data_IF_030723562855
#
_entry.id   IF_030723562855
#
_cell.length_a   1.000
_cell.length_b   1.000
_cell.length_c   1.000
_cell.angle_alpha   90.00
_cell.angle_beta   90.00
_cell.angle_gamma   90.00
#
_symmetry.space_group_name_H-M   'P 1'
#
loop_
_entity.id
_entity.type
_entity.pdbx_description
1 polymer ?
#
# COMPACT_ATOMS: atom_id res chain seq x y z
N UNK A 1 -18.15 -0.41 2.58
CA UNK A 1 -18.61 0.81 1.59
C UNK A 1 -16.59 1.16 2.00
N UNK A 2 -15.90 1.62 0.44
CA UNK A 2 -14.77 1.82 0.25
C UNK A 2 -14.24 3.05 1.32
N UNK A 3 -15.08 3.76 2.09
CA UNK A 3 -14.71 4.60 2.83
C UNK A 3 -14.36 4.45 4.32
N UNK A 4 -15.00 3.39 4.57
CA UNK A 4 -15.08 2.75 5.72
C UNK A 4 -13.47 2.34 6.07
N UNK A 5 -12.98 2.01 4.89
CA UNK A 5 -11.30 0.67 4.54
C UNK A 5 -10.19 2.15 4.66
N UNK A 6 -10.93 3.30 4.09
CA UNK A 6 -9.75 4.35 4.29
C UNK A 6 -9.77 5.10 5.33
N UNK A 7 -10.78 5.38 5.71
CA UNK A 7 -10.89 5.76 7.46
C UNK A 7 -10.40 5.01 8.33
N UNK A 8 -10.68 3.85 8.21
CA UNK A 8 -9.71 2.83 9.46
C UNK A 8 -8.68 3.26 9.26
N UNK A 9 -7.95 3.02 7.91
CA UNK A 9 -6.09 3.61 7.49
C UNK A 9 -5.70 4.20 8.74
N UNK A 10 -6.63 5.64 7.59
CA UNK A 10 -6.44 7.31 8.11
C UNK A 10 -6.26 7.11 9.73
N UNK A 11 -7.16 6.22 10.56
CA UNK A 11 -7.29 7.03 11.90
C UNK A 11 -6.37 5.78 12.56
N UNK A 12 -5.93 4.81 12.48
CA UNK A 12 -4.46 3.76 12.36
C UNK A 12 -3.09 4.37 11.99
N UNK A 13 -3.29 5.24 10.79
CA UNK A 13 -1.68 6.51 10.91
C UNK A 13 -1.65 7.06 11.47
N UNK A 14 -2.76 8.09 11.85
CA UNK A 14 -2.96 8.91 12.79
C UNK A 14 -2.57 8.53 14.24
N UNK A 15 -3.12 7.62 14.43
CA UNK A 15 -2.72 6.81 16.33
C UNK A 15 -1.12 6.87 16.03
N UNK A 16 -0.54 6.08 15.21
CA UNK A 16 1.01 5.62 14.63
C UNK A 16 1.56 7.10 14.88
N UNK A 17 1.38 7.89 14.16
CA UNK A 17 1.80 8.72 13.23
C UNK A 17 1.08 10.16 13.15
N UNK A 18 1.18 10.79 14.25
CA UNK A 18 0.04 11.99 14.44
C UNK A 18 0.84 13.05 13.71
N UNK A 19 1.46 13.22 13.20
CA UNK A 19 1.82 14.15 11.82
C UNK A 19 0.79 13.81 10.53
N UNK A 20 0.44 12.73 10.40
CA UNK A 20 -0.31 12.50 9.16
C UNK A 20 -2.05 13.05 9.56
N UNK A 21 -2.45 13.94 10.69
CA UNK A 21 -3.82 13.91 11.43
C UNK A 21 -4.57 15.26 10.42
N UNK A 22 -3.39 15.86 9.53
CA UNK A 22 -3.67 17.04 8.87
C UNK A 22 -3.40 16.95 7.53
N UNK A 23 -2.89 15.67 6.76
CA UNK A 23 -2.59 15.04 5.79
C UNK A 23 -4.21 14.34 5.15
N UNK A 24 -4.64 14.12 3.54
CA UNK A 24 -5.08 14.27 2.93
C UNK A 24 -4.54 13.12 2.29
N UNK A 25 -4.87 11.41 2.58
CA UNK A 25 -4.01 10.22 1.77
C UNK A 25 -4.29 10.70 0.62
N UNK A 26 -3.75 10.24 -0.38
CA UNK A 26 -3.58 10.04 -1.43
C UNK A 26 -3.79 8.24 -2.40
N UNK A 27 -5.06 7.98 -2.68
CA UNK A 27 -5.56 6.19 -2.81
C UNK A 27 -4.99 6.41 -4.36
N UNK A 28 -4.31 5.60 -4.71
CA UNK A 28 -4.10 4.86 -5.83
C UNK A 28 -4.41 3.60 -5.97
N UNK A 29 -5.07 3.11 -6.71
CA UNK A 29 -5.74 2.05 -7.43
C UNK A 29 -4.92 1.24 -8.13
N UNK A 30 -4.38 0.25 -7.81
CA UNK A 30 -2.83 -0.53 -8.98
C UNK A 30 -3.97 -1.93 -8.84
N UNK A 31 -4.30 -3.04 -10.04
CA UNK A 31 -4.21 -4.11 -10.19
C UNK A 31 -3.37 -4.34 -10.35
N UNK A 32 -2.73 -5.89 -9.48
CA UNK A 32 -2.02 -6.22 -9.84
C UNK A 32 -2.11 -7.55 -10.87
N UNK A 33 -1.66 -7.17 -11.82
CA UNK A 33 -1.69 -8.60 -12.38
C UNK A 33 -0.74 -9.16 -13.18
N UNK A 34 -0.38 -10.67 -12.33
CA UNK A 34 0.71 -11.35 -12.22
C UNK A 34 0.76 -11.52 -13.91
N UNK A 35 1.29 -10.82 -14.65
CA UNK A 35 1.69 -11.15 -15.92
C UNK A 35 2.31 -12.66 -16.20
N UNK A 36 1.80 -13.60 -17.21
CA UNK A 36 2.51 -14.76 -17.53
C UNK A 36 4.02 -14.85 -17.69
N UNK A 37 4.73 -13.42 -17.77
CA UNK A 37 5.79 -14.02 -18.27
C UNK A 37 6.92 -13.78 -15.99
N UNK A 38 6.31 -13.44 -15.34
CA UNK A 38 6.54 -13.27 -13.72
C UNK A 38 6.57 -15.44 -13.54
N UNK A 39 5.15 -15.95 -13.82
CA UNK A 39 4.89 -16.78 -13.85
C UNK A 39 6.52 -17.58 -14.47
N UNK A 40 6.80 -17.47 -15.74
CA UNK A 40 8.17 -18.30 -16.01
C UNK A 40 9.12 -18.19 -15.47
N UNK A 41 9.23 -16.88 -15.09
CA UNK A 41 10.41 -16.94 -14.52
C UNK A 41 10.36 -17.44 -12.95
N UNK A 42 9.72 -17.44 -12.63
CA UNK A 42 8.98 -18.08 -10.67
C UNK A 42 8.86 -19.32 -10.89
N UNK A 43 8.83 -19.84 -11.98
CA UNK A 43 8.81 -21.56 -12.47
C UNK A 43 10.03 -22.21 -12.59
N UNK A 44 11.17 -21.44 -12.98
CA UNK A 44 12.90 -21.17 -13.12
C UNK A 44 13.28 -21.06 -11.91
N UNK A 45 12.56 -20.47 -10.65
CA UNK A 45 13.68 -20.67 -9.46
C UNK A 45 13.06 -21.61 -8.43
N UNK A 46 12.11 -22.13 -8.51
CA UNK A 46 11.48 -23.23 -8.07
C UNK A 46 10.54 -23.30 -6.90
N UNK A 47 10.25 -22.20 -6.83
CA UNK A 47 8.80 -21.91 -6.21
C UNK A 47 7.61 -21.94 -7.03
N UNK A 48 7.43 -23.52 -6.86
CA UNK A 48 6.24 -23.76 -7.56
C UNK A 48 4.96 -23.28 -6.59
N UNK A 49 4.32 -21.82 -7.40
CA UNK A 49 3.12 -21.39 -7.22
C UNK A 49 1.82 -22.49 -7.30
N UNK A 50 1.71 -22.89 -6.26
CA UNK A 50 0.74 -23.76 -6.53
C UNK A 50 -0.40 -23.50 -7.08
N UNK A 51 -0.76 -23.67 -8.16
CA UNK A 51 -2.03 -23.65 -8.81
C UNK A 51 -3.55 -23.95 -7.84
N UNK A 52 -3.60 -22.52 -7.40
CA UNK A 52 -5.31 -23.06 -7.18
C UNK A 52 -5.93 -22.49 -8.42
N UNK A 53 -7.09 -23.77 -8.05
CA UNK A 53 -7.53 -23.46 -9.91
C UNK A 53 -8.46 -22.08 -9.81
N UNK A 54 -8.38 -21.18 -9.28
CA UNK A 54 -8.86 -19.96 -9.59
C UNK A 54 -7.89 -18.83 -10.24
N UNK A 55 -8.06 -18.69 -11.62
CA UNK A 55 -7.00 -17.92 -12.31
C UNK A 55 -6.68 -16.78 -11.68
N UNK A 56 -4.84 -16.37 -12.06
CA UNK A 56 -4.04 -15.53 -11.77
C UNK A 56 -5.18 -14.41 -10.89
N UNK A 57 -5.21 -14.33 -9.67
CA UNK A 57 -6.29 -13.30 -9.04
C UNK A 57 -5.95 -12.20 -9.33
N UNK A 58 -6.74 -11.48 -10.40
CA UNK A 58 -6.44 -10.13 -10.63
C UNK A 58 -6.48 -9.63 -8.78
N UNK A 59 -5.60 -9.16 -8.25
CA UNK A 59 -5.64 -8.76 -6.74
C UNK A 59 -6.13 -7.04 -7.30
N UNK A 60 -6.61 -6.79 -7.28
CA UNK A 60 -7.09 -5.30 -7.00
C UNK A 60 -6.50 -4.86 -5.55
N UNK A 61 -5.70 -4.11 -5.90
CA UNK A 61 -4.49 -3.57 -4.57
C UNK A 61 -4.76 -1.51 -4.49
N UNK A 62 -4.86 -1.50 -3.57
CA UNK A 62 -5.14 0.04 -3.32
C UNK A 62 -3.79 1.24 -2.35
N UNK A 63 -2.82 1.50 -3.44
CA UNK A 63 -1.78 2.06 -2.38
C UNK A 63 -2.71 3.79 -2.03
N UNK A 64 -2.48 3.99 -0.68
CA UNK A 64 -2.54 4.77 0.34
C UNK A 64 -1.64 5.80 0.69
N UNK A 65 -1.11 6.78 0.33
CA UNK A 65 -0.15 7.52 0.20
C UNK A 65 -0.30 8.56 1.27
N UNK A 66 0.48 9.14 1.87
CA UNK A 66 0.62 10.11 3.13
C UNK A 66 1.90 10.62 2.59
N UNK A 67 1.74 12.20 2.55
CA UNK A 67 2.87 12.62 2.40
C UNK A 67 2.60 14.17 2.95
N UNK A 68 3.65 14.58 4.17
CA UNK A 68 4.07 15.73 4.92
C UNK A 68 5.12 16.44 4.37
N UNK A 69 5.64 17.96 4.74
CA UNK A 69 6.45 18.26 5.16
C UNK A 69 6.78 18.49 6.42
N UNK A 70 7.60 17.98 7.45
CA UNK A 70 8.24 18.50 8.53
C UNK A 70 9.33 19.21 8.06
N UNK A 71 9.46 20.26 9.55
CA UNK A 71 10.10 21.08 9.01
C UNK A 71 11.37 20.86 10.48
N UNK A 72 12.63 20.80 10.06
CA UNK A 72 13.05 20.31 10.95
C UNK A 72 13.71 21.30 12.00
N UNK A 73 14.32 21.48 13.16
CA UNK A 73 14.98 22.23 13.71
C UNK A 73 15.96 23.29 13.23
N UNK A 74 16.57 23.00 12.38
CA UNK A 74 17.42 23.94 11.40
C UNK A 74 16.28 24.65 9.89
N UNK A 75 15.52 24.64 10.24
CA UNK A 75 14.21 25.31 9.12
C UNK A 75 14.01 24.28 7.85
N UNK A 76 14.93 23.39 7.71
CA UNK A 76 15.05 22.26 6.54
C UNK A 76 13.54 21.61 6.32
N UNK A 77 13.16 21.58 5.49
CA UNK A 77 11.55 20.98 4.94
C UNK A 77 11.78 19.86 5.02
N UNK A 78 11.53 18.64 5.71
CA UNK A 78 11.95 16.65 5.50
C UNK A 78 10.35 16.51 4.96
N UNK A 79 10.35 15.51 3.51
CA UNK A 79 9.34 14.98 3.18
C UNK A 79 9.26 14.03 3.85
N UNK A 80 8.15 13.85 4.54
CA UNK A 80 7.31 12.83 5.19
C UNK A 80 6.80 11.77 4.62
N UNK A 81 6.89 10.85 4.33
CA UNK A 81 6.05 9.79 2.54
C UNK A 81 6.01 8.59 3.04
N UNK A 82 4.51 8.06 3.95
CA UNK A 82 3.78 6.80 4.17
C UNK A 82 3.46 6.38 3.08
N UNK A 83 3.33 5.41 2.30
CA UNK A 83 2.54 4.43 1.40
C UNK A 83 2.29 2.84 2.39
N UNK A 84 0.78 3.21 2.14
CA UNK A 84 0.44 1.59 2.59
C UNK A 84 -0.18 0.93 1.35
N UNK A 85 0.39 -0.09 1.02
CA UNK A 85 -0.77 -1.36 0.53
C UNK A 85 -2.09 -2.40 1.10
N UNK A 86 -2.97 -1.56 0.30
CA UNK A 86 -3.81 -3.14 1.16
C UNK A 86 -4.63 -3.61 0.18
N UNK A 87 -5.33 -4.89 0.26
CA UNK A 87 -6.26 -5.49 0.02
C UNK A 87 -7.42 -5.07 -0.28
N UNK A 88 -8.28 -5.70 -1.35
CA UNK A 88 -10.20 -4.93 -1.46
C UNK A 88 -10.82 -5.25 -0.09
N UNK A 89 -10.22 -5.83 0.83
CA UNK A 89 -10.95 -5.99 1.79
C UNK A 89 -10.34 -5.41 2.96
N UNK A 90 -9.46 -4.45 2.45
CA UNK A 90 -8.61 -3.54 3.45
C UNK A 90 -7.28 -3.74 4.61
N UNK A 91 -7.13 -5.13 4.18
CA UNK A 91 -5.67 -5.59 4.44
C UNK A 91 -4.68 -5.28 4.44
N UNK A 92 -4.12 -4.86 5.19
CA UNK A 92 -2.56 -3.77 4.97
C UNK A 92 -1.81 -5.22 4.04
N UNK A 93 -1.39 -5.33 3.00
CA UNK A 93 -0.42 -5.83 2.39
C UNK A 93 1.29 -5.58 2.56
N UNK A 94 1.47 -4.26 2.63
CA UNK A 94 2.39 -4.03 2.72
C UNK A 94 2.53 -2.13 3.08
N UNK A 95 3.46 -1.93 3.96
CA UNK A 95 3.83 -0.55 4.50
C UNK A 95 4.94 -0.06 3.99
N UNK A 96 5.46 1.10 3.85
CA UNK A 96 6.63 1.46 3.26
C UNK A 96 6.50 3.00 3.81
N UNK A 97 7.46 3.14 4.73
CA UNK A 97 7.58 4.59 5.33
C UNK A 97 9.59 5.22 5.20
N UNK A 98 9.27 6.19 4.89
CA UNK A 98 11.12 7.27 5.39
C UNK A 98 10.78 7.76 6.67
#
# INVERSE_FOLDING_TARGET
>A
MMDDIIKKIKEKVINENPEFKDVEPIVNEEVLEITAGIKEKMKKIGKEINQTKQGFEKKKIKTITFKRFAVAEDGAKIPIVLRLTVDEKGNILKESGN
#
